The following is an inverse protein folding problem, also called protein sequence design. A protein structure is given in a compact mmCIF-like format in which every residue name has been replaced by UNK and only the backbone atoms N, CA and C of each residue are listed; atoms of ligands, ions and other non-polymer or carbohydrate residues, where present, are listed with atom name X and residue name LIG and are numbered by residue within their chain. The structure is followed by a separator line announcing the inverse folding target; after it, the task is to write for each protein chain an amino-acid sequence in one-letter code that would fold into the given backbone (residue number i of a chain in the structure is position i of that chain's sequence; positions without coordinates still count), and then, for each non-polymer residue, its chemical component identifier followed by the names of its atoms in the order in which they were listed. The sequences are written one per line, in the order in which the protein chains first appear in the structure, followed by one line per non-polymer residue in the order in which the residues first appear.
data_IF_086999490897
#
_entry.id   IF_086999490897
#
_cell.length_a   1.000
_cell.length_b   1.000
_cell.length_c   1.000
_cell.angle_alpha   90.00
_cell.angle_beta   90.00
_cell.angle_gamma   90.00
#
_symmetry.space_group_name_H-M   'P 1'
#
loop_
_entity.id
_entity.type
_entity.pdbx_description
1 polymer ?
#
# COMPACT_ATOMS: atom_id res chain seq x y z
N UNK A 1 7.53 1.52 9.03
CA UNK A 1 7.33 -1.00 8.88
C UNK A 1 5.87 -0.27 8.19
N UNK A 2 5.69 -1.23 6.98
CA UNK A 2 4.47 -1.49 6.45
C UNK A 2 3.87 -3.07 6.58
N UNK A 3 2.68 -3.27 7.68
CA UNK A 3 2.41 -4.31 7.46
C UNK A 3 1.73 -4.69 5.98
N UNK A 4 2.23 -5.31 5.23
CA UNK A 4 1.62 -6.15 3.92
C UNK A 4 0.33 -6.82 3.83
N UNK A 5 -0.65 -6.63 3.89
CA UNK A 5 -2.23 -7.39 4.06
C UNK A 5 -2.40 -7.52 5.46
N UNK A 6 -1.76 -6.89 6.50
CA UNK A 6 -1.57 -7.37 7.75
C UNK A 6 -0.92 -8.07 8.08
N UNK A 7 -0.75 -8.52 9.07
CA UNK A 7 0.43 -9.97 9.26
C UNK A 7 0.11 -11.07 8.72
N UNK A 8 0.47 -10.82 7.54
CA UNK A 8 -0.08 -11.97 6.72
C UNK A 8 0.72 -13.52 6.47
N UNK A 9 1.72 -13.53 7.28
CA UNK A 9 2.34 -14.32 7.98
C UNK A 9 1.97 -15.28 8.51
N UNK A 10 1.58 -14.89 9.82
CA UNK A 10 0.87 -16.11 10.55
C UNK A 10 -0.73 -15.74 10.15
N UNK A 11 -1.67 -14.70 9.91
CA UNK A 11 -3.39 -14.67 9.69
C UNK A 11 -3.19 -14.71 8.28
N UNK A 12 -4.41 -15.24 7.79
CA UNK A 12 -5.03 -14.99 6.44
C UNK A 12 -4.43 -13.25 5.93
N UNK A 13 -4.59 -12.99 4.75
CA UNK A 13 -4.14 -11.81 3.87
C UNK A 13 -5.29 -11.15 4.18
N UNK A 14 -5.18 -10.04 4.47
CA UNK A 14 -6.48 -8.95 4.02
C UNK A 14 -7.56 -9.17 5.03
N UNK A 15 -7.48 -9.66 6.02
CA UNK A 15 -8.59 -9.67 6.66
C UNK A 15 -8.24 -9.22 8.47
N UNK A 16 -9.67 -8.78 8.89
CA UNK A 16 -9.71 -8.06 10.48
C UNK A 16 -8.79 -8.42 11.32
N UNK A 17 -8.65 -9.90 11.56
CA UNK A 17 -7.47 -10.19 12.46
C UNK A 17 -6.42 -9.86 12.15
N UNK A 18 -5.57 -10.38 10.57
CA UNK A 18 -4.14 -9.86 10.39
C UNK A 18 -4.14 -8.75 10.96
N UNK A 19 -5.00 -7.96 10.40
CA UNK A 19 -4.63 -6.03 10.59
C UNK A 19 -4.83 -6.04 12.16
N UNK A 20 -5.93 -6.54 13.23
CA UNK A 20 -5.63 -6.22 14.40
C UNK A 20 -4.41 -6.71 15.20
N UNK A 21 -3.83 -8.04 14.24
CA UNK A 21 -2.52 -8.41 14.55
C UNK A 21 -1.13 -7.49 14.41
N UNK A 22 -1.30 -6.62 12.94
CA UNK A 22 -0.26 -5.92 12.73
C UNK A 22 -0.05 -4.29 13.70
N UNK A 23 -1.39 -4.19 14.53
CA UNK A 23 -2.18 -3.18 15.49
C UNK A 23 -1.22 -3.44 16.39
N UNK A 24 -1.63 -4.58 16.84
CA UNK A 24 -0.74 -5.20 18.41
C UNK A 24 0.95 -5.57 18.02
N UNK A 25 1.32 -5.42 17.09
CA UNK A 25 2.44 -5.63 16.77
C UNK A 25 3.06 -3.86 17.14
N UNK A 26 2.39 -3.38 16.73
CA UNK A 26 2.65 -2.37 16.53
C UNK A 26 3.62 -1.47 15.19
N UNK A 27 2.80 -2.02 14.43
CA UNK A 27 3.17 -1.80 13.07
C UNK A 27 2.66 -0.11 12.68
N UNK A 28 3.78 0.75 11.90
CA UNK A 28 3.40 2.34 11.39
C UNK A 28 2.12 2.27 10.12
N UNK A 29 2.04 1.44 9.40
CA UNK A 29 0.97 1.30 8.41
C UNK A 29 0.77 -0.28 8.84
N UNK A 30 -0.83 -0.57 7.83
CA UNK A 30 -1.14 -1.45 7.33
C UNK A 30 -1.61 -0.80 6.14
N UNK A 31 -1.21 -2.22 4.97
CA UNK A 31 -1.96 -2.22 3.73
C UNK A 31 -2.87 -2.77 2.98
N UNK A 32 -3.96 -2.97 2.51
CA UNK A 32 -4.28 -3.66 2.07
C UNK A 32 -4.89 -3.45 0.83
N UNK A 33 -5.69 -4.16 0.09
CA UNK A 33 -5.82 -4.25 -1.53
C UNK A 33 -7.47 -4.35 -1.61
N UNK A 34 -7.65 -3.01 -2.38
CA UNK A 34 -9.09 -2.51 -2.92
C UNK A 34 -9.87 -2.18 -4.03
N UNK A 35 -10.87 -3.76 -3.78
CA UNK A 35 -11.31 -3.78 -5.27
C UNK A 35 -13.06 -3.24 -5.01
N UNK A 36 -13.72 -3.30 -6.36
CA UNK A 36 -15.50 -3.66 -5.84
C UNK A 36 -15.82 -5.04 -6.26
N UNK A 37 -16.45 -5.71 -5.90
CA UNK A 37 -17.72 -6.93 -5.71
C UNK A 37 -18.28 -6.46 -6.78
N UNK A 38 -19.10 -7.94 -7.57
CA UNK A 38 -19.87 -8.06 -8.58
C UNK A 38 -20.82 -6.97 -8.43
N UNK A 39 -21.86 -6.40 -6.82
CA UNK A 39 -23.09 -5.54 -6.81
C UNK A 39 -22.08 -4.39 -6.72
N UNK A 40 -20.80 -3.88 -6.92
CA UNK A 40 -20.23 -2.78 -6.78
C UNK A 40 -20.05 -2.30 -4.99
N UNK A 41 -20.00 -3.28 -4.07
CA UNK A 41 -19.22 -2.95 -2.54
C UNK A 41 -17.97 -2.88 -2.97
N UNK A 42 -17.19 -2.05 -1.88
CA UNK A 42 -15.90 -1.51 -1.64
C UNK A 42 -15.03 -2.94 -0.73
N UNK A 43 -14.52 -3.68 -0.84
CA UNK A 43 -14.04 -5.41 -0.32
C UNK A 43 -13.08 -5.08 -0.29
N UNK A 44 -11.62 -5.48 0.39
CA UNK A 44 -10.92 -5.54 0.63
C UNK A 44 -10.37 -7.13 0.20
N UNK A 45 -9.48 -7.36 -0.34
CA UNK A 45 -8.65 -8.99 -1.05
C UNK A 45 -7.68 -8.91 -2.06
N UNK A 46 -6.88 -9.22 -2.14
CA UNK A 46 -5.69 -9.34 -3.49
C UNK A 46 -6.52 -9.76 -4.72
N UNK A 47 -7.15 -11.10 -4.69
CA UNK A 47 -7.30 -10.90 -6.40
C UNK A 47 -8.75 -10.77 -6.40
N UNK A 48 -9.25 -10.29 -7.66
CA UNK A 48 -10.71 -10.28 -8.45
C UNK A 48 -11.44 -10.79 -7.19
N UNK A 49 -12.26 -10.22 -6.39
CA UNK A 49 -13.55 -10.84 -5.76
C UNK A 49 -15.00 -11.27 -6.58
N UNK A 50 -14.47 -13.06 -6.39
CA UNK A 50 -15.49 -13.91 -6.81
C UNK A 50 -17.06 -14.18 -6.12
N UNK A 51 -16.93 -13.80 -4.57
CA UNK A 51 -18.16 -13.89 -4.07
C UNK A 51 -18.01 -12.88 -2.93
N UNK A 52 -18.57 -12.23 -2.57
CA UNK A 52 -19.09 -11.12 -1.29
C UNK A 52 -19.07 -11.33 -0.37
N UNK A 53 -19.54 -12.75 0.06
CA UNK A 53 -20.07 -13.28 1.49
C UNK A 53 -18.83 -13.55 2.42
N UNK A 54 -17.42 -13.48 1.94
CA UNK A 54 -16.66 -13.60 2.62
C UNK A 54 -15.41 -12.53 3.16
N UNK A 55 -15.87 -11.44 2.23
CA UNK A 55 -14.58 -10.54 1.92
C UNK A 55 -14.79 -9.25 3.79
N UNK A 56 -13.86 -8.76 3.81
CA UNK A 56 -14.24 -7.27 4.44
C UNK A 56 -14.99 -6.24 3.61
N UNK A 57 -15.36 -5.65 4.41
CA UNK A 57 -15.51 -4.17 3.57
C UNK A 57 -14.26 -3.11 3.34
N UNK A 58 -14.14 -2.42 2.75
CA UNK A 58 -13.31 -1.20 3.05
C UNK A 58 -13.61 -0.20 4.64
N UNK A 59 -15.03 0.35 4.55
CA UNK A 59 -15.42 0.73 5.75
C UNK A 59 -15.14 -0.24 7.09
N UNK A 60 -15.10 -1.12 6.99
CA UNK A 60 -14.75 -2.26 8.31
C UNK A 60 -13.45 -2.07 8.53
N UNK A 61 -12.71 -2.26 7.87
CA UNK A 61 -11.32 -2.35 7.83
C UNK A 61 -10.87 -0.71 8.13
N UNK A 62 -11.05 0.31 7.64
CA UNK A 62 -11.21 1.82 8.04
C UNK A 62 -11.38 1.89 9.77
N UNK A 63 -12.83 1.48 9.95
CA UNK A 63 -13.08 1.40 11.00
C UNK A 63 -12.26 1.04 12.24
N UNK A 64 -11.84 -0.44 11.72
CA UNK A 64 -10.56 -0.97 12.59
C UNK A 64 -9.39 -0.11 12.69
N UNK A 65 -9.02 0.28 12.04
CA UNK A 65 -7.76 1.08 11.99
C UNK A 65 -7.77 2.53 12.43
N UNK A 66 -8.90 2.97 12.67
CA UNK A 66 -8.42 4.54 12.76
C UNK A 66 -8.54 4.91 13.93
N UNK A 67 -7.47 6.48 14.16
CA UNK A 67 -6.85 5.91 15.38
C UNK A 67 -5.60 5.66 16.27
N UNK A 68 -5.63 4.14 15.32
CA UNK A 68 -4.81 3.23 15.78
C UNK A 68 -3.65 2.64 15.33
N UNK A 69 -3.41 2.70 13.78
CA UNK A 69 -2.73 2.68 12.88
C UNK A 69 -2.91 3.72 11.12
N UNK A 70 -1.64 3.74 11.08
CA UNK A 70 -1.67 4.38 9.54
C UNK A 70 -2.35 3.44 8.02
N UNK A 71 -2.90 3.79 7.21
CA UNK A 71 -3.21 2.70 6.44
C UNK A 71 -2.43 3.46 5.06
N UNK A 72 -2.45 2.35 4.35
CA UNK A 72 -2.30 2.44 2.60
C UNK A 72 -3.25 1.58 2.20
N UNK A 73 -3.89 2.10 1.20
CA UNK A 73 -4.78 1.15 0.28
C UNK A 73 -4.73 1.61 -0.91
N UNK A 74 -4.03 0.12 -0.97
CA UNK A 74 -4.19 -0.08 -3.04
C UNK A 74 -5.15 -0.35 -3.36
N UNK A 75 -5.41 0.51 -4.55
CA UNK A 75 -6.20 0.79 -5.83
C UNK A 75 -6.14 -0.50 -6.90
N UNK A 76 -6.14 -1.88 -6.48
CA UNK A 76 -6.41 -2.63 -7.68
C UNK A 76 -7.13 -2.72 -9.02
N UNK A 77 -6.48 -2.75 -9.86
CA UNK A 77 -6.82 -2.61 -10.96
C UNK A 77 -8.04 -1.54 -11.31
N UNK A 78 -8.42 -0.45 -10.67
CA UNK A 78 -9.62 0.38 -10.63
C UNK A 78 -9.99 0.35 -12.14
N UNK A 79 -9.58 0.54 -12.87
CA UNK A 79 -10.38 0.53 -14.17
C UNK A 79 -11.14 -0.86 -14.63
N UNK A 80 -11.26 -1.63 -14.03
CA UNK A 80 -11.74 -2.69 -14.59
C UNK A 80 -13.61 -2.30 -14.15
N UNK A 81 -13.22 -1.55 -12.38
CA UNK A 81 -14.46 -1.71 -12.20
C UNK A 81 -14.80 0.17 -12.08
N UNK A 82 -14.73 0.59 -13.80
CA UNK A 82 -15.01 1.79 -14.03
C UNK A 82 -16.72 2.26 -13.76
N UNK A 83 -17.40 1.40 -13.98
CA UNK A 83 -18.86 1.61 -13.92
C UNK A 83 -19.27 1.38 -12.14
N UNK A 84 -18.66 1.24 -11.24
CA UNK A 84 -18.21 1.57 -9.94
C UNK A 84 -17.65 2.54 -9.60
N UNK A 85 -16.85 3.19 -10.25
CA UNK A 85 -16.14 4.70 -9.52
C UNK A 85 -15.27 4.42 -8.16
N UNK A 86 -14.41 3.21 -8.62
CA UNK A 86 -13.62 2.70 -7.05
C UNK A 86 -12.65 3.74 -7.09
N UNK A 87 -12.22 4.22 -7.65
CA UNK A 87 -11.24 5.73 -7.53
C UNK A 87 -11.65 6.69 -6.30
N UNK A 88 -12.81 7.15 -7.15
CA UNK A 88 -13.63 8.28 -6.32
C UNK A 88 -14.19 7.76 -4.99
N UNK A 89 -14.88 6.56 -4.97
CA UNK A 89 -15.54 5.83 -3.73
C UNK A 89 -14.90 5.51 -2.14
N UNK A 90 -13.22 5.28 -2.90
CA UNK A 90 -12.15 4.58 -2.28
C UNK A 90 -11.69 6.48 -1.25
N UNK A 91 -11.67 6.97 -2.13
CA UNK A 91 -11.02 8.48 -1.59
C UNK A 91 -12.00 9.07 -1.13
N UNK A 92 -13.07 9.07 -0.81
CA UNK A 92 -14.40 9.55 0.05
C UNK A 92 -14.40 8.77 1.09
N UNK A 93 -14.01 7.90 1.36
CA UNK A 93 -13.96 6.48 2.99
C UNK A 93 -12.26 7.08 3.33
N UNK A 94 -11.43 7.81 3.09
CA UNK A 94 -9.89 7.50 3.50
C UNK A 94 -10.21 8.72 4.17
N UNK A 95 -9.38 9.29 5.36
CA UNK A 95 -9.12 10.35 5.60
C UNK A 95 -7.29 11.13 5.13
N UNK A 96 -7.33 12.19 5.80
CA UNK A 96 -6.39 13.38 4.71
C UNK A 96 -4.48 12.15 5.27
N UNK A 97 -4.58 11.51 6.21
CA UNK A 97 -3.30 10.97 6.44
C UNK A 97 -3.37 9.66 5.83
N UNK A 98 -4.48 8.89 4.91
CA UNK A 98 -4.24 7.70 4.31
C UNK A 98 -3.07 8.24 3.14
N UNK A 99 -2.78 7.16 2.83
CA UNK A 99 -1.62 6.73 1.79
C UNK A 99 -2.19 6.26 0.86
N UNK A 100 -2.18 6.50 -0.63
CA UNK A 100 -2.56 5.61 -1.69
C UNK A 100 -1.73 5.01 -2.45
N UNK A 101 -1.96 3.83 -3.03
CA UNK A 101 -1.17 2.85 -3.60
C UNK A 101 -1.58 2.39 -4.86
N UNK A 102 -1.02 2.51 -6.05
CA UNK A 102 -1.07 1.93 -6.82
C UNK A 102 -0.42 2.12 -8.03
N UNK A 103 -0.49 0.72 -9.19
CA UNK A 103 0.35 0.02 -10.11
C UNK A 103 0.24 1.25 -11.44
N UNK A 104 -1.21 1.00 -11.50
CA UNK A 104 -1.29 1.96 -12.43
C UNK A 104 -1.76 3.89 -12.56
N UNK A 105 -0.90 3.78 -13.43
CA UNK A 105 0.10 5.11 -13.31
C UNK A 105 -1.63 6.43 -13.47
N UNK A 106 -2.09 5.90 -14.44
CA UNK A 106 -3.65 6.57 -14.93
C UNK A 106 -4.34 7.46 -13.64
N UNK A 107 -4.74 6.19 -12.74
CA UNK A 107 -5.47 5.70 -11.12
C UNK A 107 -4.59 7.01 -10.48
N UNK A 108 -3.00 7.29 -9.94
CA UNK A 108 -2.52 7.91 -9.44
C UNK A 108 -2.73 9.14 -9.47
N UNK A 109 -2.90 9.33 -11.03
CA UNK A 109 -3.27 10.91 -11.63
C UNK A 109 -4.48 11.43 -11.25
N UNK A 110 -5.96 10.78 -11.21
CA UNK A 110 -6.89 10.91 -10.69
C UNK A 110 -7.17 11.48 -9.31
N UNK A 111 -5.85 10.52 -8.25
CA UNK A 111 -5.73 10.96 -7.21
C UNK A 111 -5.62 12.01 -7.13
N UNK A 112 -4.59 12.22 -7.33
CA UNK A 112 -3.86 13.73 -7.11
C UNK A 112 -4.96 15.24 -7.73
N UNK A 113 -5.75 14.81 -8.71
CA UNK A 113 -6.45 15.46 -9.01
C UNK A 113 -7.87 15.69 -8.42
N UNK A 114 -8.19 14.76 -7.52
CA UNK A 114 -9.13 14.88 -6.79
C UNK A 114 -8.81 14.87 -5.07
N UNK A 115 -7.65 15.06 -4.79
CA UNK A 115 -7.75 14.86 -3.22
C UNK A 115 -6.17 15.21 -3.40
N UNK A 116 -5.18 16.07 -3.99
CA UNK A 116 -3.78 16.39 -3.76
C UNK A 116 -3.32 16.66 -2.17
N UNK A 117 -4.18 16.53 -1.41
CA UNK A 117 -3.08 16.38 -0.41
C UNK A 117 -2.85 15.36 0.25
N UNK A 118 -3.47 14.22 -0.37
CA UNK A 118 -2.68 12.72 -0.30
C UNK A 118 -1.51 12.15 -0.91
N UNK A 119 -0.81 11.50 -0.02
CA UNK A 119 0.45 11.04 -0.23
C UNK A 119 -0.06 10.06 -1.36
N UNK A 120 0.82 9.84 -2.46
CA UNK A 120 0.60 8.19 -3.25
C UNK A 120 2.10 7.83 -3.44
N UNK A 121 2.19 6.52 -3.34
CA UNK A 121 2.95 5.57 -4.01
C UNK A 121 2.72 5.18 -5.24
N UNK A 122 3.13 5.55 -6.45
CA UNK A 122 3.26 4.88 -7.39
C UNK A 122 4.16 3.54 -7.67
N UNK A 123 3.88 2.27 -7.50
CA UNK A 123 4.45 1.05 -8.06
C UNK A 123 5.31 1.28 -9.38
N UNK A 124 6.58 1.19 -9.63
CA UNK A 124 7.05 1.23 -10.49
C UNK A 124 7.88 0.22 -11.65
N UNK A 125 7.11 -1.00 -11.13
CA UNK A 125 7.64 -2.19 -12.01
C UNK A 125 7.06 -2.39 -13.37
N UNK A 126 6.32 -1.29 -14.05
CA UNK A 126 6.41 -1.23 -15.81
C UNK A 126 5.79 0.44 -15.61
N UNK A 127 5.69 1.35 -14.96
CA UNK A 127 5.97 2.79 -14.94
C UNK A 127 7.37 3.12 -14.50
N UNK A 128 7.56 4.45 -15.94
CA UNK A 128 9.02 4.68 -15.06
C UNK A 128 8.75 5.69 -14.23
N UNK A 129 10.35 6.24 -13.45
CA UNK A 129 10.00 6.61 -12.26
C UNK A 129 9.71 8.44 -12.56
N UNK A 130 10.46 8.55 -14.04
CA UNK A 130 10.08 10.24 -13.95
C UNK A 130 8.35 10.52 -14.09
N UNK A 131 7.86 9.24 -14.67
CA UNK A 131 6.62 9.59 -14.51
C UNK A 131 5.42 9.50 -12.86
N UNK A 132 6.12 9.00 -12.29
CA UNK A 132 5.93 9.14 -10.76
C UNK A 132 6.07 10.19 -10.03
N UNK A 133 7.28 11.13 -10.85
CA UNK A 133 7.77 12.36 -10.16
C UNK A 133 6.83 13.81 -10.85
N UNK A 134 6.56 13.70 -12.35
CA UNK A 134 5.87 14.33 -12.96
C UNK A 134 4.33 14.06 -12.67
N UNK A 135 3.87 13.43 -11.78
CA UNK A 135 2.54 13.56 -11.01
C UNK A 135 2.68 13.62 -9.91
N UNK A 136 3.73 14.42 -8.98
CA UNK A 136 3.74 14.66 -7.62
C UNK A 136 3.58 13.54 -6.74
N UNK A 137 4.27 12.30 -7.19
CA UNK A 137 3.83 11.52 -6.19
C UNK A 137 4.92 11.32 -5.23
N UNK A 138 4.35 11.16 -3.67
CA UNK A 138 5.04 10.92 -2.53
C UNK A 138 5.94 10.31 -2.48
N UNK A 139 6.07 9.03 -3.10
CA UNK A 139 7.00 7.97 -3.48
C UNK A 139 7.30 7.02 -4.38
N UNK A 140 8.67 6.19 -4.79
CA UNK A 140 8.22 4.97 -5.83
C UNK A 140 8.04 3.90 -4.76
N UNK A 141 7.58 2.64 -5.29
CA UNK A 141 7.27 1.39 -4.67
C UNK A 141 8.03 0.72 -5.56
N UNK A 142 8.72 -0.38 -5.10
CA UNK A 142 9.82 -1.11 -5.85
C UNK A 142 9.91 -2.42 -4.89
N UNK A 143 9.29 -3.25 -6.48
CA UNK A 143 9.56 -4.90 -6.10
C UNK A 143 11.41 -5.09 -5.38
N UNK A 144 11.45 -6.08 -4.39
CA UNK A 144 12.60 -6.14 -3.97
C UNK A 144 14.04 -6.54 -4.64
N UNK A 145 13.56 -7.26 -5.81
CA UNK A 145 14.43 -7.78 -6.71
C UNK A 145 14.74 -6.32 -7.60
N UNK A 146 14.69 -5.39 -7.42
CA UNK A 146 14.08 -4.26 -7.99
C UNK A 146 15.19 -3.32 -7.53
N UNK A 147 14.94 -2.85 -6.43
CA UNK A 147 15.51 -2.14 -5.20
C UNK A 147 16.67 -2.14 -4.75
N UNK A 148 17.57 -1.91 -6.27
CA UNK A 148 18.87 -1.97 -6.27
C UNK A 148 19.66 -0.38 -5.86
N UNK A 149 20.64 -0.13 -5.42
CA UNK A 149 21.19 1.35 -4.40
C UNK A 149 21.33 2.32 -5.30
N UNK A 150 21.44 1.61 -6.75
CA UNK A 150 20.94 2.65 -8.02
C UNK A 150 19.77 3.25 -8.52
N UNK A 151 19.13 2.58 -7.88
CA UNK A 151 17.71 2.77 -8.55
C UNK A 151 16.98 3.43 -7.47
N UNK A 152 17.28 3.25 -6.16
CA UNK A 152 16.64 3.91 -4.97
C UNK A 152 17.15 5.39 -5.22
N UNK A 153 18.92 5.31 -5.08
CA UNK A 153 19.12 6.59 -5.57
C UNK A 153 18.52 7.40 -6.93
N UNK A 154 18.32 6.66 -7.72
CA UNK A 154 17.85 7.66 -9.10
C UNK A 154 16.59 8.34 -8.31
N UNK A 155 15.63 7.51 -7.69
CA UNK A 155 14.35 7.59 -7.31
C UNK A 155 14.73 9.28 -6.23
N UNK A 156 14.97 8.76 -5.62
CA UNK A 156 15.75 10.15 -4.44
C UNK A 156 16.29 11.00 -5.32
N UNK A 157 17.14 11.48 -6.47
CA UNK A 157 17.56 12.35 -7.29
C UNK A 157 16.10 12.85 -8.13
N UNK A 158 14.82 12.58 -8.27
CA UNK A 158 13.54 12.94 -8.63
C UNK A 158 12.95 13.39 -7.72
N UNK A 159 13.18 13.56 -6.33
CA UNK A 159 12.31 14.12 -5.14
C UNK A 159 11.51 13.29 -4.78
N UNK A 160 11.61 11.82 -5.33
CA UNK A 160 10.76 10.66 -4.50
C UNK A 160 11.30 10.07 -3.58
N UNK A 161 10.68 10.09 -2.32
CA UNK A 161 10.82 8.77 -1.54
C UNK A 161 10.80 7.58 -2.00
N UNK A 162 10.92 5.98 -1.42
CA UNK A 162 11.58 5.03 -1.88
C UNK A 162 10.67 3.87 -0.69
N UNK A 163 9.48 3.04 -1.26
CA UNK A 163 9.59 2.04 -0.67
C UNK A 163 9.47 0.65 -1.29
N UNK A 164 9.48 -0.73 -0.68
CA UNK A 164 10.22 -1.63 -1.01
C UNK A 164 8.96 -2.96 -1.09
N UNK A 165 8.59 -3.80 -1.51
CA UNK A 165 7.94 -4.72 -1.50
C UNK A 165 8.16 -6.27 -2.55
N UNK A 166 7.77 -6.99 -1.54
CA UNK A 166 7.84 -7.53 -0.17
C UNK A 166 9.04 -7.99 0.04
N UNK A 167 9.53 -7.98 1.32
CA UNK A 167 10.48 -7.82 2.37
C UNK A 167 10.38 -8.57 3.95
N UNK A 168 10.79 -10.08 3.76
CA UNK A 168 10.15 -10.75 4.68
C UNK A 168 11.91 -11.17 5.31
N UNK A 169 12.87 -11.24 4.79
CA UNK A 169 14.71 -11.41 5.22
C UNK A 169 14.89 -10.24 6.06
N UNK A 170 15.84 -10.83 7.17
CA UNK A 170 15.81 -9.71 8.06
C UNK A 170 17.55 -9.22 7.66
N UNK A 171 18.08 -9.54 7.04
CA UNK A 171 19.59 -9.12 6.46
C UNK A 171 19.03 -8.22 5.31
N UNK A 172 18.08 -8.53 4.08
CA UNK A 172 17.69 -7.53 3.43
C UNK A 172 16.44 -6.20 4.50
N UNK A 173 15.98 -5.68 5.24
CA UNK A 173 15.47 -5.15 5.71
C UNK A 173 16.33 -4.10 6.18
N UNK A 174 18.03 -4.79 6.91
CA UNK A 174 18.80 -4.22 7.16
C UNK A 174 19.44 -3.27 6.52
N UNK A 175 19.62 -4.01 5.19
CA UNK A 175 20.36 -3.14 3.86
C UNK A 175 19.30 -2.05 3.38
N UNK A 176 18.54 -2.53 3.22
CA UNK A 176 17.33 -1.57 2.68
C UNK A 176 17.50 -0.26 3.50
N UNK A 177 17.34 -0.82 5.06
CA UNK A 177 17.61 0.60 5.96
C UNK A 177 18.86 1.50 5.81
N UNK A 178 19.42 0.74 5.22
CA UNK A 178 21.18 1.16 5.17
C UNK A 178 21.16 2.27 4.45
N UNK A 179 20.80 1.84 2.99
CA UNK A 179 20.25 2.25 2.05
C UNK A 179 19.48 3.74 1.87
N UNK A 180 18.43 3.73 2.87
CA UNK A 180 17.86 4.88 3.40
C UNK A 180 16.36 4.94 2.54
N UNK A 181 15.63 3.22 2.75
CA UNK A 181 14.18 3.19 2.11
C UNK A 181 13.34 3.97 3.24
N UNK A 182 12.20 4.58 3.36
CA UNK A 182 11.64 5.01 3.50
C UNK A 182 10.50 4.38 4.23
N UNK A 183 10.43 3.13 3.52
CA UNK A 183 9.05 2.02 3.74
C UNK A 183 9.30 0.84 3.34
N UNK A 184 9.11 -0.23 4.56
CA UNK A 184 9.70 -1.82 3.58
C UNK A 184 7.95 -2.31 4.30
N UNK A 185 7.47 -3.06 2.86
CA UNK A 185 6.28 -3.53 3.15
C UNK A 185 6.59 -5.20 3.41
N UNK A 186 6.06 -5.79 4.48
CA UNK A 186 6.16 -7.05 4.76
C UNK A 186 5.03 -7.68 5.31
N UNK A 187 5.52 -9.18 5.04
CA UNK A 187 3.96 -9.92 5.72
C UNK A 187 4.53 -10.34 7.45
N UNK A 188 5.81 -9.75 7.84
CA UNK A 188 5.97 -10.15 8.77
C UNK A 188 6.58 -9.21 9.94
N UNK A 189 5.89 -8.14 10.45
CA UNK A 189 5.80 -7.28 10.89
C UNK A 189 6.50 -7.10 12.31
N UNK A 190 6.65 -8.20 13.09
CA UNK A 190 6.96 -8.76 13.94
C UNK A 190 8.44 -8.55 13.93
N UNK A 191 8.73 -9.58 13.06
CA UNK A 191 10.32 -9.53 12.68
C UNK A 191 11.04 -8.33 11.99
N UNK A 192 10.19 -7.19 11.60
CA UNK A 192 10.72 -6.19 11.14
C UNK A 192 11.22 -5.46 12.39
N UNK A 193 10.18 -5.41 13.25
CA UNK A 193 9.94 -4.88 14.55
C UNK A 193 11.39 -5.29 15.07
N UNK A 194 11.26 -6.07 15.01
CA UNK A 194 12.87 -6.89 15.99
C UNK A 194 14.16 -6.53 15.32
N UNK A 195 14.06 -6.42 13.94
CA UNK A 195 14.92 -5.86 12.96
C UNK A 195 15.14 -4.01 13.10
N UNK A 196 14.26 -3.73 13.04
CA UNK A 196 14.85 -2.40 12.57
C UNK A 196 14.39 -1.32 13.51
N UNK A 197 13.93 -1.66 15.00
CA UNK A 197 13.45 -1.33 15.93
C UNK A 197 14.60 -1.31 17.17
#
# INVERSE_FOLDING_TARGET
MIAHRGASWDLPENTLPAFERAIEVGADFVEFDVHASADGELVVTHDPPRRRASLPRLAEVLDLCRGRIGVMAELKRPYRYRRFDVVRRTLALLDDEAVVVCFEAGAIATVRALRPELRTVQHVALVPLRVAAARGCWAAGFEDARATPRALERARKLGLETTVYTVNDAPRMRELAELGVTGIFTDRPDLALRTLG
#
